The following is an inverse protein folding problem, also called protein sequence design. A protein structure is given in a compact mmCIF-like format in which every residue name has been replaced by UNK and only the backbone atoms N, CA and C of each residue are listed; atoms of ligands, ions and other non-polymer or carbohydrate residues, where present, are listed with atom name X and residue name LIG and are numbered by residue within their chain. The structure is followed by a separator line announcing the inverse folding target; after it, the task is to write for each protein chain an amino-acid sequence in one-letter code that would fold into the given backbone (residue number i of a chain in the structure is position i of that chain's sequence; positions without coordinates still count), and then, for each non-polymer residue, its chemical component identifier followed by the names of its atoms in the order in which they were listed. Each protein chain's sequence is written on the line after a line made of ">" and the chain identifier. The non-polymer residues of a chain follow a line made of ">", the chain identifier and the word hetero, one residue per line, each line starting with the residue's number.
data_IF_189192522508
#
_entry.id   IF_189192522508
#
_cell.length_a   1.000
_cell.length_b   1.000
_cell.length_c   1.000
_cell.angle_alpha   90.00
_cell.angle_beta   90.00
_cell.angle_gamma   90.00
#
_symmetry.space_group_name_H-M   'P 1'
#
loop_
_entity.id
_entity.type
_entity.pdbx_description
1 polymer ?
#
# COMPACT_ATOMS: atom_id res chain seq x y z
N UNK A 1 7.97 -4.52 9.81
CA UNK A 1 8.16 -3.42 10.48
C UNK A 1 7.26 -3.92 12.25
N UNK A 2 6.85 -4.81 12.67
CA UNK A 2 6.55 -4.95 13.68
C UNK A 2 8.24 -5.97 14.33
N UNK A 3 8.60 -6.59 13.14
CA UNK A 3 9.93 -6.92 13.90
C UNK A 3 11.05 -6.01 14.18
N UNK A 4 10.74 -5.07 13.08
CA UNK A 4 11.82 -3.63 13.75
C UNK A 4 11.55 -3.01 15.10
N UNK A 5 10.71 -3.49 15.83
CA UNK A 5 10.03 -2.82 17.13
C UNK A 5 9.13 -1.62 16.91
N UNK A 6 8.69 -1.77 15.50
CA UNK A 6 7.34 -0.58 14.92
C UNK A 6 5.92 -1.52 15.08
N UNK A 7 5.43 -0.80 16.16
CA UNK A 7 3.77 -1.63 16.57
C UNK A 7 2.97 -1.35 15.09
N UNK A 8 1.75 -2.39 15.11
CA UNK A 8 0.91 -1.75 14.26
C UNK A 8 -0.27 -0.68 14.62
N UNK A 9 -0.12 -0.15 13.89
CA UNK A 9 -1.31 1.38 14.48
C UNK A 9 -2.46 0.82 14.43
N UNK A 10 -3.91 1.14 15.53
CA UNK A 10 -4.69 0.83 15.56
C UNK A 10 -5.54 2.06 14.58
N UNK A 11 -5.39 2.66 14.16
CA UNK A 11 -5.91 3.84 13.30
C UNK A 11 -4.79 4.65 12.79
N UNK A 12 -5.13 4.66 10.94
CA UNK A 12 -4.11 5.85 10.43
C UNK A 12 -4.01 6.91 11.11
N UNK A 13 -4.70 7.67 11.88
CA UNK A 13 -4.41 9.01 13.14
C UNK A 13 -3.05 8.54 13.73
N UNK A 14 -3.51 7.37 14.42
CA UNK A 14 -2.44 6.92 15.50
C UNK A 14 -1.20 7.22 14.83
N UNK A 15 -1.05 5.91 13.51
CA UNK A 15 0.00 6.45 12.78
C UNK A 15 0.76 7.69 12.50
N UNK A 16 0.07 8.29 11.97
CA UNK A 16 0.66 9.86 11.73
C UNK A 16 1.62 10.58 13.02
N UNK A 17 0.54 10.24 14.10
CA UNK A 17 1.41 10.79 15.50
C UNK A 17 2.45 9.89 16.46
N UNK A 18 2.70 8.75 15.79
CA UNK A 18 3.58 7.57 15.94
C UNK A 18 5.03 8.38 16.41
N UNK A 19 5.67 8.97 17.54
CA UNK A 19 6.70 9.26 17.44
C UNK A 19 8.05 8.04 16.93
N UNK A 20 8.16 8.14 15.43
CA UNK A 20 8.61 7.39 14.39
C UNK A 20 9.69 8.36 13.61
N UNK A 21 11.29 7.79 13.63
CA UNK A 21 11.97 9.26 12.82
C UNK A 21 11.21 8.85 11.43
N UNK A 22 11.16 10.02 10.63
CA UNK A 22 10.39 10.09 9.22
C UNK A 22 11.67 8.92 8.44
N UNK A 23 12.35 9.17 8.65
CA UNK A 23 13.38 8.15 7.66
C UNK A 23 14.20 7.28 8.91
N UNK A 24 14.62 5.88 8.36
CA UNK A 24 15.16 4.88 9.19
C UNK A 24 15.41 3.69 8.30
N UNK A 25 15.68 2.83 9.33
CA UNK A 25 16.11 1.03 8.58
C UNK A 25 15.22 0.39 9.42
N UNK A 26 14.84 -0.59 9.11
CA UNK A 26 14.00 -2.15 9.49
C UNK A 26 15.62 -2.91 9.80
N UNK A 27 14.88 -4.00 10.60
CA UNK A 27 15.63 -5.09 10.94
C UNK A 27 16.37 -5.75 8.85
N UNK A 28 17.30 -6.11 8.93
CA UNK A 28 18.27 -6.18 8.16
C UNK A 28 18.56 -4.76 6.64
N UNK A 29 18.52 -3.62 7.80
CA UNK A 29 19.55 -2.47 7.09
C UNK A 29 17.94 -2.05 5.37
N UNK A 30 16.82 -2.40 5.93
CA UNK A 30 16.00 -2.28 4.64
C UNK A 30 15.29 -0.41 4.72
N UNK A 31 15.83 0.43 4.27
CA UNK A 31 15.33 1.71 4.23
C UNK A 31 13.84 1.94 4.67
N UNK A 32 13.30 2.86 5.25
CA UNK A 32 11.98 2.82 5.19
C UNK A 32 12.07 4.79 5.34
N UNK A 33 10.74 5.08 4.51
CA UNK A 33 10.06 6.90 4.63
C UNK A 33 9.11 6.68 5.13
N UNK A 34 8.20 7.26 6.21
CA UNK A 34 7.24 7.31 7.36
C UNK A 34 6.72 9.06 6.05
N UNK A 35 5.69 8.60 5.95
CA UNK A 35 5.02 9.90 5.17
C UNK A 35 3.69 9.75 5.49
N UNK A 36 2.65 10.45 5.63
CA UNK A 36 1.17 11.11 6.09
C UNK A 36 0.95 10.26 6.79
N UNK A 37 -0.18 9.15 6.10
CA UNK A 37 -0.75 8.08 6.60
C UNK A 37 -0.64 6.72 6.84
N UNK A 38 1.24 6.85 6.49
CA UNK A 38 1.88 5.23 5.42
C UNK A 38 3.57 5.68 5.44
N UNK A 39 3.73 4.41 4.84
CA UNK A 39 5.26 4.45 4.60
C UNK A 39 5.44 3.70 3.41
N UNK A 40 6.84 4.18 3.01
CA UNK A 40 7.66 3.65 1.83
C UNK A 40 8.49 2.56 2.50
N UNK A 41 8.55 1.41 1.74
CA UNK A 41 9.80 0.37 2.01
C UNK A 41 11.02 0.44 1.13
N UNK A 42 11.95 0.20 0.45
CA UNK A 42 12.21 -0.14 0.28
C UNK A 42 13.04 -1.67 0.14
N UNK A 43 12.71 -2.37 -0.32
CA UNK A 43 12.73 -4.05 -0.26
C UNK A 43 14.19 -4.29 -1.45
N UNK A 44 14.88 -5.44 -1.21
CA UNK A 44 15.59 -5.85 -2.46
C UNK A 44 14.93 -6.05 -3.72
N UNK A 45 13.80 -6.62 -3.72
CA UNK A 45 13.02 -6.68 -5.33
C UNK A 45 11.97 -5.44 -5.75
N UNK A 46 12.10 -4.51 -5.14
CA UNK A 46 11.12 -3.28 -5.15
C UNK A 46 10.81 -2.81 -3.61
N UNK A 47 10.24 -1.37 -4.36
CA UNK A 47 9.66 -0.90 -3.11
C UNK A 47 8.24 -1.07 -3.08
N UNK A 48 7.74 -0.73 -1.61
CA UNK A 48 5.85 -0.95 -1.32
C UNK A 48 6.11 -0.10 -0.81
N UNK A 49 4.86 1.13 -1.10
CA UNK A 49 4.50 2.08 -0.54
C UNK A 49 2.65 1.91 0.00
N UNK A 50 2.62 1.69 1.25
CA UNK A 50 1.24 2.00 1.55
C UNK A 50 1.15 2.42 2.45
N UNK A 51 -0.31 3.18 2.62
CA UNK A 51 -0.85 3.76 3.79
C UNK A 51 -1.55 3.30 4.77
N UNK A 52 -1.84 3.48 5.89
CA UNK A 52 -2.98 2.60 6.50
C UNK A 52 -4.17 3.17 6.32
N UNK A 53 -5.08 2.19 6.85
CA UNK A 53 -6.48 2.14 6.94
C UNK A 53 -7.09 3.01 7.70
N UNK A 54 -8.29 3.43 8.27
CA UNK A 54 -9.35 4.04 9.21
C UNK A 54 -8.90 3.13 10.17
N UNK A 55 -9.18 1.72 10.16
CA UNK A 55 -8.78 1.00 11.18
C UNK A 55 -7.65 0.24 11.49
N UNK A 56 -6.35 0.71 10.79
CA UNK A 56 -4.90 -0.09 10.91
C UNK A 56 -4.97 -1.12 10.21
N UNK A 57 -5.78 -1.09 8.76
CA UNK A 57 -5.26 -1.91 7.75
C UNK A 57 -4.23 -1.70 6.70
N UNK A 58 -3.71 -2.64 6.19
CA UNK A 58 -2.57 -2.47 5.38
C UNK A 58 -2.67 -3.09 4.33
N UNK A 59 -3.80 -3.29 3.36
CA UNK A 59 -4.34 -4.39 2.57
C UNK A 59 -5.09 -3.08 1.68
N UNK A 60 -5.03 -1.89 1.89
CA UNK A 60 -5.75 -0.87 0.94
C UNK A 60 -4.71 -0.64 0.49
N UNK A 61 -5.08 0.04 -1.26
CA UNK A 61 -4.21 0.23 -2.45
C UNK A 61 -4.90 1.56 -3.21
N UNK A 62 -3.97 2.24 -3.78
CA UNK A 62 -4.69 3.05 -5.28
C UNK A 62 -3.98 2.67 -6.22
N UNK A 63 -4.59 3.20 -7.61
CA UNK A 63 -3.88 2.68 -8.95
C UNK A 63 -2.45 3.08 -8.44
N UNK A 64 -2.12 4.71 -8.50
CA UNK A 64 -0.58 5.25 -8.20
C UNK A 64 0.45 4.25 -7.56
N UNK A 65 -0.56 3.89 -6.45
CA UNK A 65 0.67 2.43 -5.70
C UNK A 65 0.86 1.26 -5.98
N UNK A 66 0.02 0.80 -7.09
CA UNK A 66 0.20 -0.49 -7.84
C UNK A 66 1.06 -0.31 -8.86
N UNK A 67 1.04 1.20 -9.51
CA UNK A 67 2.00 1.33 -10.64
C UNK A 67 3.15 1.81 -10.11
N UNK A 68 3.36 2.32 -8.99
CA UNK A 68 4.84 2.54 -7.74
C UNK A 68 5.40 1.37 -7.97
N UNK A 69 4.61 0.20 -7.23
CA UNK A 69 4.88 -1.26 -6.60
C UNK A 69 5.00 -2.13 -8.45
N UNK A 70 4.73 -2.00 -9.46
CA UNK A 70 4.82 -2.89 -10.43
C UNK A 70 6.17 -2.06 -10.82
N UNK A 71 6.13 -0.61 -11.18
CA UNK A 71 6.89 -0.21 -12.03
C UNK A 71 7.25 -0.81 -13.07
N UNK A 72 8.80 -0.79 -13.31
CA UNK A 72 9.47 -1.25 -14.75
C UNK A 72 8.62 -3.13 -14.30
N UNK A 73 8.05 -3.75 -14.17
CA UNK A 73 7.94 -5.02 -13.45
C UNK A 73 6.07 -5.41 -14.26
N UNK A 74 5.79 -4.05 -14.55
CA UNK A 74 4.09 -4.34 -14.91
C UNK A 74 3.66 -5.74 -15.81
N UNK A 75 4.60 -6.53 -16.49
CA UNK A 75 4.92 -7.63 -17.91
C UNK A 75 4.63 -9.21 -16.84
N UNK A 76 5.78 -9.23 -15.43
CA UNK A 76 5.56 -9.75 -14.62
C UNK A 76 3.77 -9.94 -13.67
N UNK A 77 3.48 -9.05 -13.31
CA UNK A 77 1.82 -9.18 -13.02
C UNK A 77 1.37 -9.49 -14.24
N UNK A 78 1.46 -9.39 -15.49
CA UNK A 78 0.14 -9.57 -16.39
C UNK A 78 -0.17 -8.19 -17.36
N UNK A 79 0.71 -7.62 -16.90
CA UNK A 79 -0.02 -6.41 -17.09
C UNK A 79 0.76 -5.75 -18.96
N UNK A 80 0.06 -5.57 -19.69
CA UNK A 80 1.37 -4.97 -20.68
C UNK A 80 2.00 -3.44 -21.02
N UNK A 81 0.70 -2.88 -20.17
CA UNK A 81 1.03 -1.43 -19.78
C UNK A 81 0.41 -0.87 -18.66
N UNK A 82 0.72 0.48 -18.40
CA UNK A 82 0.12 1.37 -17.10
C UNK A 82 -1.25 1.37 -17.65
N UNK A 83 -1.72 1.56 -18.95
CA UNK A 83 -2.67 1.91 -19.30
C UNK A 83 -3.44 0.45 -19.36
N UNK A 84 -3.48 -1.06 -19.26
CA UNK A 84 -3.66 -2.10 -19.25
C UNK A 84 -3.75 -1.93 -17.65
N UNK A 85 -3.08 -1.91 -16.79
CA UNK A 85 -3.25 -1.95 -15.51
C UNK A 85 -4.57 -1.08 -14.93
N UNK A 86 -4.59 0.26 -15.58
CA UNK A 86 -5.45 0.92 -14.89
C UNK A 86 -6.85 0.83 -15.65
N UNK A 87 -7.62 0.50 -16.46
CA UNK A 87 -8.23 -0.28 -17.48
C UNK A 87 -8.99 -1.46 -16.43
N UNK A 88 -7.98 -2.38 -16.24
CA UNK A 88 -8.76 -3.33 -15.03
C UNK A 88 -8.89 -3.05 -13.86
N UNK A 89 -8.03 -1.77 -13.17
CA UNK A 89 -8.58 -1.30 -11.63
C UNK A 89 -9.66 -0.92 -11.84
N UNK A 90 -10.14 0.28 -12.68
CA UNK A 90 -11.55 0.59 -13.04
C UNK A 90 -12.54 -0.31 -13.24
N UNK A 91 -12.15 -1.36 -14.01
CA UNK A 91 -13.24 -2.63 -14.11
C UNK A 91 -13.68 -3.27 -12.73
N UNK A 92 -12.57 -3.43 -12.55
CA UNK A 92 -12.39 -4.66 -11.02
C UNK A 92 -13.67 -3.11 -10.12
N UNK A 93 -13.31 -1.63 -9.66
CA UNK A 93 -14.24 -1.03 -9.35
C UNK A 93 -15.39 -0.74 -9.90
N UNK A 94 -16.12 -0.84 -11.11
CA UNK A 94 -17.06 -1.04 -11.62
C UNK A 94 -17.89 -2.31 -11.18
N UNK A 95 -17.02 -3.53 -11.05
CA UNK A 95 -17.83 -4.73 -10.88
C UNK A 95 -17.75 -4.50 -9.75
N UNK A 96 -17.46 -3.85 -8.83
CA UNK A 96 -17.46 -3.75 -7.05
C UNK A 96 -16.58 -4.66 -6.18
N UNK A 97 -15.95 -5.40 -6.78
CA UNK A 97 -14.94 -6.22 -6.54
C UNK A 97 -13.86 -5.25 -5.60
N UNK A 98 -13.85 -4.13 -6.40
CA UNK A 98 -13.02 -3.00 -5.03
C UNK A 98 -13.67 -1.77 -4.75
N UNK A 99 -13.65 -1.89 -3.42
CA UNK A 99 -14.67 -0.87 -2.74
C UNK A 99 -13.79 0.01 -2.22
N UNK A 100 -14.21 1.30 -2.31
CA UNK A 100 -13.46 2.65 -2.43
C UNK A 100 -13.98 2.54 -0.87
N UNK A 101 -12.84 2.88 -0.08
CA UNK A 101 -12.91 3.60 1.49
C UNK A 101 -13.61 4.47 2.09
N UNK A 102 -13.86 5.53 0.90
CA UNK A 102 -14.03 7.33 1.51
C UNK A 102 -13.24 7.86 1.12
N UNK A 103 -11.25 7.30 1.50
CA UNK A 103 -10.59 7.87 1.48
C UNK A 103 -9.38 7.77 1.13
N UNK A 104 -9.43 7.98 0.14
CA UNK A 104 -8.19 7.74 -1.23
C UNK A 104 -7.45 6.50 -1.60
N UNK A 105 -8.03 5.54 -0.53
CA UNK A 105 -7.81 3.76 -0.61
C UNK A 105 -8.99 2.61 -1.09
N UNK A 106 -8.84 1.76 -1.90
CA UNK A 106 -9.57 0.86 -2.48
C UNK A 106 -9.23 -0.19 -1.64
N UNK A 107 -10.19 -1.00 -1.49
CA UNK A 107 -9.99 -2.50 -0.81
C UNK A 107 -10.69 -3.70 -1.61
N UNK A 108 -10.01 -4.98 -1.51
CA UNK A 108 -10.82 -6.07 -2.21
C UNK A 108 -11.62 -6.42 -1.45
N UNK A 109 -12.73 -6.67 -2.18
CA UNK A 109 -14.03 -7.04 -1.12
C UNK A 109 -13.81 -8.49 -0.94
N UNK A 110 -13.49 -9.11 0.10
CA UNK A 110 -13.26 -10.47 0.43
C UNK A 110 -14.60 -11.31 0.32
N UNK A 111 -14.33 -12.19 -0.56
CA UNK A 111 -15.15 -13.14 -1.27
C UNK A 111 -15.55 -14.15 0.15
N UNK A 112 -16.12 -13.62 0.97
CA UNK A 112 -16.84 -14.62 2.10
C UNK A 112 -18.39 -14.68 1.77
N UNK A 113 -18.66 -15.75 1.01
CA UNK A 113 -20.25 -16.35 1.17
C UNK A 113 -20.18 -17.71 2.03
#
# INVERSE_FOLDING_TARGET
>A
MQESGIKQPITNIEWACMDIPQLGKLIGGIPYFKHGFGCKVKLPRGAVDFDFGEQGQINGFDLWRLLDFADSRLFEYGFSSEAALKQCFEDEVKAGRLVYSGYMLYYLVDSSN
#
